data_IF_246145762993
#
_entry.id   IF_246145762993
#
_cell.length_a   1.000
_cell.length_b   1.000
_cell.length_c   1.000
_cell.angle_alpha   90.00
_cell.angle_beta   90.00
_cell.angle_gamma   90.00
#
_symmetry.space_group_name_H-M   'P 1'
#
loop_
_entity.id
_entity.type
_entity.pdbx_description
1 polymer ?
#
# COMPACT_ATOMS: atom_id res chain seq x y z
N UNK A 1 -36.84 -19.97 -38.91
CA UNK A 1 -36.55 -19.73 -37.80
C UNK A 1 -34.72 -19.26 -37.63
N UNK A 2 -33.82 -19.80 -37.92
CA UNK A 2 -32.16 -19.81 -38.14
C UNK A 2 -31.89 -18.54 -38.50
N UNK A 3 -32.85 -17.82 -39.37
CA UNK A 3 -32.46 -16.60 -39.82
C UNK A 3 -32.35 -15.39 -39.02
N UNK A 4 -33.63 -15.64 -37.84
CA UNK A 4 -34.11 -14.77 -37.21
C UNK A 4 -32.83 -14.20 -35.80
N UNK A 5 -32.28 -15.65 -35.51
CA UNK A 5 -31.12 -15.88 -34.72
C UNK A 5 -30.15 -15.10 -35.05
N UNK A 6 -29.44 -15.77 -36.11
CA UNK A 6 -28.55 -15.00 -36.78
C UNK A 6 -28.65 -13.54 -37.04
N UNK A 7 -29.81 -12.81 -36.86
CA UNK A 7 -29.95 -11.01 -37.52
C UNK A 7 -29.86 -10.62 -35.93
N UNK A 8 -30.30 -11.51 -34.94
CA UNK A 8 -30.19 -11.35 -33.70
C UNK A 8 -28.67 -11.37 -32.91
N UNK A 9 -28.34 -11.83 -33.11
CA UNK A 9 -26.62 -11.76 -32.92
C UNK A 9 -26.13 -10.81 -33.65
N UNK A 10 -26.08 -10.58 -35.14
CA UNK A 10 -25.72 -9.32 -35.46
C UNK A 10 -26.25 -8.25 -34.84
N UNK A 11 -27.52 -7.96 -34.38
CA UNK A 11 -27.71 -6.63 -34.11
C UNK A 11 -27.09 -6.50 -32.80
N UNK A 12 -26.74 -7.82 -31.75
CA UNK A 12 -26.52 -7.52 -30.83
C UNK A 12 -25.07 -7.25 -30.34
N UNK A 13 -24.27 -7.61 -31.23
CA UNK A 13 -22.74 -7.71 -31.60
C UNK A 13 -23.23 -5.97 -32.15
N UNK A 14 -23.69 -5.09 -32.52
CA UNK A 14 -23.67 -4.08 -33.33
C UNK A 14 -23.95 -3.32 -32.11
N UNK A 15 -24.80 -3.37 -31.46
CA UNK A 15 -25.45 -2.83 -30.02
C UNK A 15 -24.15 -2.66 -28.53
N UNK A 16 -23.65 -4.09 -28.51
CA UNK A 16 -22.37 -3.63 -27.65
C UNK A 16 -21.26 -3.23 -28.46
N UNK A 17 -21.00 -2.84 -29.44
CA UNK A 17 -20.01 -2.26 -29.89
C UNK A 17 -20.39 -0.66 -29.97
N UNK A 18 -21.29 -0.53 -29.77
CA UNK A 18 -22.19 0.89 -30.11
C UNK A 18 -22.04 1.35 -28.35
N UNK A 19 -22.49 0.37 -27.66
CA UNK A 19 -22.19 0.88 -26.19
C UNK A 19 -21.44 0.81 -25.43
N UNK A 20 -19.79 0.38 -26.13
CA UNK A 20 -18.59 0.28 -25.80
C UNK A 20 -17.95 2.27 -26.16
N UNK A 21 -18.80 2.66 -27.30
CA UNK A 21 -18.10 4.22 -27.65
C UNK A 21 -19.23 5.18 -26.39
N UNK A 22 -20.35 4.94 -26.48
CA UNK A 22 -21.24 5.54 -25.30
C UNK A 22 -21.15 5.87 -23.85
N UNK A 23 -20.95 4.79 -23.42
CA UNK A 23 -20.79 4.54 -22.06
C UNK A 23 -19.43 5.04 -21.64
N UNK A 24 -18.42 5.87 -21.30
CA UNK A 24 -17.59 6.34 -20.61
C UNK A 24 -17.08 5.52 -19.45
N UNK A 25 -18.11 4.72 -18.87
CA UNK A 25 -17.38 3.96 -17.75
C UNK A 25 -17.17 2.26 -18.65
N UNK A 26 -18.07 2.23 -19.47
CA UNK A 26 -17.56 1.16 -19.75
C UNK A 26 -15.88 0.82 -20.45
N UNK A 27 -15.94 2.02 -20.69
CA UNK A 27 -14.31 2.53 -21.71
C UNK A 27 -13.38 2.48 -20.06
N UNK A 28 -13.87 2.82 -18.99
CA UNK A 28 -12.80 2.96 -18.07
C UNK A 28 -13.23 1.19 -17.58
N UNK A 29 -14.05 0.78 -17.35
CA UNK A 29 -13.49 -0.72 -16.97
C UNK A 29 -12.83 -1.48 -17.67
N UNK A 30 -13.15 -1.18 -19.03
CA UNK A 30 -11.97 -2.10 -20.18
C UNK A 30 -10.37 -1.69 -20.04
N UNK A 31 -10.81 -0.36 -19.58
CA UNK A 31 -9.04 -0.08 -19.41
C UNK A 31 -8.65 -0.50 -18.25
N UNK A 32 -9.75 -0.31 -16.74
CA UNK A 32 -9.07 -0.87 -15.85
C UNK A 32 -8.78 -2.46 -16.03
N UNK A 33 -9.36 -3.23 -16.69
CA UNK A 33 -9.68 -4.73 -16.90
C UNK A 33 -8.50 -4.93 -17.50
N UNK A 34 -7.96 -4.21 -18.88
CA UNK A 34 -6.48 -4.11 -19.55
C UNK A 34 -4.97 -4.08 -18.43
N UNK A 35 -5.63 -3.14 -17.43
CA UNK A 35 -4.45 -3.35 -16.87
C UNK A 35 -4.46 -3.90 -15.79
N UNK A 36 -5.31 -4.81 -15.28
CA UNK A 36 -5.50 -5.65 -14.61
C UNK A 36 -4.91 -7.34 -15.40
N UNK A 37 -5.47 -7.55 -16.35
CA UNK A 37 -4.69 -8.71 -17.37
C UNK A 37 -2.88 -8.44 -17.42
N UNK A 38 -2.96 -7.06 -18.02
CA UNK A 38 -1.29 -6.75 -17.95
C UNK A 38 -0.35 -6.95 -16.44
N UNK A 39 -1.47 -6.90 -15.30
CA UNK A 39 -0.19 -7.11 -14.03
C UNK A 39 -0.47 -8.53 -13.88
N UNK A 40 -1.35 -8.97 -14.17
CA UNK A 40 -1.68 -10.59 -13.77
C UNK A 40 -0.41 -11.04 -15.09
N UNK A 41 -0.32 -10.98 -16.48
CA UNK A 41 0.43 -11.43 -17.63
C UNK A 41 2.27 -11.12 -17.14
N UNK A 42 2.00 -9.92 -16.14
CA UNK A 42 3.09 -9.51 -15.51
C UNK A 42 3.85 -10.42 -14.37
N UNK A 43 2.66 -10.72 -13.69
CA UNK A 43 3.01 -11.75 -13.02
C UNK A 43 3.58 -13.48 -13.21
N UNK A 44 2.72 -13.83 -13.87
CA UNK A 44 3.15 -14.99 -14.52
C UNK A 44 4.63 -15.03 -14.96
N UNK A 45 5.25 -14.20 -15.93
CA UNK A 45 7.01 -13.95 -15.92
C UNK A 45 7.39 -13.85 -14.57
N UNK A 46 8.96 -14.40 -13.98
CA UNK A 46 9.08 -14.48 -12.59
C UNK A 46 9.74 -13.00 -12.93
N UNK A 47 8.93 -12.08 -12.85
CA UNK A 47 9.48 -10.42 -12.32
C UNK A 47 10.11 -10.27 -11.46
N UNK A 48 11.30 -10.45 -10.93
CA UNK A 48 11.85 -10.01 -9.74
C UNK A 48 11.60 -8.48 -9.49
N UNK A 49 9.90 -8.74 -9.04
CA UNK A 49 9.34 -7.25 -8.70
C UNK A 49 10.24 -6.42 -7.91
N UNK A 50 11.21 -5.52 -8.93
CA UNK A 50 12.14 -4.84 -8.14
C UNK A 50 11.54 -3.78 -7.28
N UNK A 51 12.57 -3.41 -5.74
CA UNK A 51 12.72 -2.22 -5.12
C UNK A 51 12.40 -0.77 -6.25
N UNK A 52 13.09 -0.60 -6.92
CA UNK A 52 12.95 0.30 -8.30
C UNK A 52 11.46 0.54 -8.91
N UNK A 53 10.94 -0.42 -8.95
CA UNK A 53 9.80 -0.73 -9.44
C UNK A 53 8.25 -0.42 -8.47
N UNK A 54 8.52 -0.86 -7.30
CA UNK A 54 7.69 -0.46 -6.10
C UNK A 54 7.92 0.95 -5.79
N UNK A 55 8.88 1.42 -5.83
CA UNK A 55 9.12 3.07 -5.32
C UNK A 55 8.51 4.17 -6.56
N UNK A 56 8.42 3.31 -7.94
CA UNK A 56 7.54 3.95 -8.84
C UNK A 56 6.35 4.19 -8.78
N UNK A 57 5.72 2.71 -8.81
CA UNK A 57 4.47 2.76 -8.85
C UNK A 57 3.65 3.51 -7.37
N UNK A 58 4.14 3.30 -6.06
CA UNK A 58 4.35 3.91 -5.28
C UNK A 58 3.93 5.40 -5.49
N UNK A 59 4.63 6.12 -5.78
CA UNK A 59 5.33 7.60 -6.19
C UNK A 59 3.97 7.89 -6.94
N UNK A 60 3.46 7.21 -8.17
CA UNK A 60 2.68 7.26 -8.92
C UNK A 60 1.21 7.34 -8.22
N UNK A 61 0.71 6.55 -7.63
CA UNK A 61 -0.12 6.50 -6.47
C UNK A 61 -0.36 7.44 -5.67
N UNK A 62 0.95 7.20 -5.02
CA UNK A 62 0.83 8.70 -3.72
C UNK A 62 0.49 10.10 -4.20
N UNK A 63 1.04 10.78 -5.44
CA UNK A 63 1.03 11.46 -6.17
C UNK A 63 -0.63 11.82 -6.40
N UNK A 64 -1.29 11.06 -6.67
CA UNK A 64 -2.96 11.15 -7.21
C UNK A 64 -3.70 10.74 -5.67
N UNK A 65 -2.96 10.50 -4.60
CA UNK A 65 -3.70 10.50 -3.42
C UNK A 65 -4.45 9.38 -3.33
N UNK A 66 -4.36 8.35 -4.41
CA UNK A 66 -4.64 7.00 -4.12
C UNK A 66 -4.10 5.78 -3.36
N UNK A 67 -4.23 5.77 -2.26
CA UNK A 67 -3.61 5.14 -0.69
C UNK A 67 -3.79 3.83 -1.49
N UNK A 68 -5.45 3.45 -1.41
CA UNK A 68 -5.96 2.17 -1.47
C UNK A 68 -4.94 1.57 -2.50
N UNK A 69 -4.67 1.32 -3.63
CA UNK A 69 -3.89 1.33 -4.67
C UNK A 69 -2.50 1.13 -4.13
N UNK A 70 -2.12 2.19 -3.26
CA UNK A 70 -0.99 2.04 -2.74
C UNK A 70 -0.61 0.61 -1.47
N UNK A 71 -1.89 0.91 -1.26
CA UNK A 71 -2.23 -0.61 0.13
C UNK A 71 -2.37 -2.09 -0.77
N UNK A 72 -3.01 -1.98 -2.11
CA UNK A 72 -3.52 -3.17 -2.24
C UNK A 72 -2.07 -3.59 -3.30
N UNK A 73 -1.40 -2.45 -3.46
CA UNK A 73 -0.23 -3.40 -4.38
C UNK A 73 0.87 -3.76 -3.03
N UNK A 74 0.86 -3.08 -1.72
CA UNK A 74 2.02 -3.39 -0.98
C UNK A 74 1.37 -4.44 -0.32
N UNK A 75 0.02 -5.07 -0.20
CA UNK A 75 -0.28 -6.47 0.09
C UNK A 75 0.19 -7.43 -0.80
N UNK A 76 -0.04 -7.16 -2.02
CA UNK A 76 0.30 -8.00 -2.91
C UNK A 76 1.70 -8.55 -2.90
N UNK A 77 2.57 -7.78 -2.49
CA UNK A 77 3.86 -7.83 -2.94
C UNK A 77 4.59 -8.32 -1.74
N UNK A 78 3.68 -7.85 -0.25
CA UNK A 78 4.13 -8.41 0.83
C UNK A 78 4.22 -10.56 0.92
N UNK A 79 3.03 -10.41 0.18
CA UNK A 79 2.67 -12.52 -0.05
C UNK A 79 3.55 -13.11 -0.92
N UNK A 80 4.49 -12.02 -1.64
CA UNK A 80 4.91 -12.68 -3.12
C UNK A 80 6.71 -12.25 -2.40
N UNK A 81 6.77 -11.69 -1.34
CA UNK A 81 8.56 -11.38 -1.28
C UNK A 81 9.08 -12.37 -0.38
N UNK A 82 10.31 -13.09 -0.99
CA UNK A 82 11.11 -13.42 0.20
C UNK A 82 12.29 -13.26 0.99
N UNK A 83 12.57 -11.92 0.78
CA UNK A 83 13.36 -11.24 0.70
C UNK A 83 13.44 -10.44 2.34
N UNK A 84 13.84 -11.13 3.77
CA UNK A 84 13.35 -10.11 4.99
C UNK A 84 13.38 -8.60 4.85
N UNK A 85 14.60 -7.90 3.92
CA UNK A 85 15.05 -6.41 3.97
C UNK A 85 13.82 -5.78 3.11
N UNK A 86 13.00 -6.61 2.31
CA UNK A 86 11.96 -5.73 1.22
C UNK A 86 10.65 -5.88 2.35
N UNK A 87 10.36 -7.32 2.88
CA UNK A 87 9.23 -7.29 3.74
C UNK A 87 9.14 -6.15 4.72
N UNK A 88 10.37 -5.54 5.29
CA UNK A 88 10.48 -4.30 6.38
C UNK A 88 10.13 -3.34 5.86
N UNK A 89 10.72 -2.97 4.04
CA UNK A 89 10.36 -1.78 3.56
C UNK A 89 8.49 -1.50 2.79
N UNK A 90 7.80 -2.74 2.87
CA UNK A 90 6.51 -3.07 2.38
C UNK A 90 5.76 -2.82 3.56
N UNK A 91 6.27 -3.18 5.19
CA UNK A 91 5.65 -3.26 6.08
C UNK A 91 6.00 -1.29 6.37
N UNK A 92 6.55 -0.75 6.74
CA UNK A 92 7.04 0.15 7.28
C UNK A 92 5.96 1.32 6.06
N UNK A 93 6.24 1.20 4.50
CA UNK A 93 5.15 1.48 4.09
C UNK A 93 3.68 1.67 3.92
N UNK A 94 3.53 0.67 4.52
CA UNK A 94 1.98 0.06 4.87
C UNK A 94 1.52 0.98 6.21
N UNK A 95 2.15 0.38 7.15
CA UNK A 95 2.17 1.12 8.03
C UNK A 95 1.82 3.08 8.16
N UNK A 96 2.60 3.50 7.45
CA UNK A 96 2.54 5.06 6.93
C UNK A 96 1.24 5.00 6.16
N UNK A 97 0.86 4.32 5.11
CA UNK A 97 -0.31 4.10 4.48
C UNK A 97 -1.46 4.44 5.12
N UNK A 98 -1.43 2.96 6.14
CA UNK A 98 -2.86 3.04 6.85
C UNK A 98 -3.03 4.37 8.15
N UNK A 99 -2.24 4.62 8.76
CA UNK A 99 -1.80 5.64 9.10
C UNK A 99 -2.34 7.32 8.42
N UNK A 100 -2.29 7.60 7.53
CA UNK A 100 -2.79 8.33 6.63
C UNK A 100 -4.01 8.84 5.79
N UNK A 101 -4.73 7.23 6.19
CA UNK A 101 -6.55 7.15 6.16
C UNK A 101 -6.61 6.61 7.38
N UNK A 102 -6.01 6.96 8.18
CA UNK A 102 -6.84 7.13 9.77
C UNK A 102 -6.88 5.65 10.55
N UNK A 103 -6.45 4.52 9.64
CA UNK A 103 -6.65 3.23 10.57
C UNK A 103 -5.08 2.62 11.11
N UNK A 104 -5.40 3.95 12.28
CA UNK A 104 -4.29 4.13 13.50
C UNK A 104 -3.94 2.11 13.86
N UNK A 105 -4.65 1.18 14.17
CA UNK A 105 -4.18 0.36 14.81
C UNK A 105 -3.93 -1.15 13.90
N UNK A 106 -4.24 -1.00 12.77
CA UNK A 106 -3.74 -1.47 11.19
C UNK A 106 -1.97 -0.99 11.20
N UNK A 107 -1.75 0.14 11.33
CA UNK A 107 -0.76 0.89 10.61
C UNK A 107 0.15 0.39 12.40
N UNK A 108 -0.36 0.75 13.61
CA UNK A 108 0.51 0.05 14.78
C UNK A 108 1.30 -1.50 14.44
N UNK A 109 -0.03 -2.07 13.98
CA UNK A 109 0.57 -3.29 13.87
C UNK A 109 1.94 -3.67 12.58
N UNK A 110 1.57 -3.29 11.62
CA UNK A 110 2.61 -3.13 10.75
C UNK A 110 3.86 -2.47 11.05
N UNK A 111 3.59 -1.49 12.05
CA UNK A 111 5.08 -0.97 12.54
C UNK A 111 5.59 -1.93 13.32
N UNK A 112 4.67 -3.00 13.84
CA UNK A 112 5.68 -4.12 15.08
C UNK A 112 6.01 -4.76 14.31
N UNK A 113 5.03 -5.20 12.88
CA UNK A 113 5.79 -6.53 12.42
C UNK A 113 7.32 -5.94 11.75
N UNK A 114 7.36 -4.46 11.68
CA UNK A 114 8.66 -3.87 10.76
C UNK A 114 9.68 -4.15 11.76
N UNK A 115 9.47 -3.93 12.92
CA UNK A 115 10.38 -3.72 14.09
C UNK A 115 10.93 -5.62 14.65
N UNK A 116 9.99 -6.13 14.55
CA UNK A 116 10.46 -8.40 14.88
C UNK A 116 10.96 -8.25 14.22
N UNK A 117 11.01 -7.65 12.58
CA UNK A 117 12.39 -8.16 11.66
C UNK A 117 14.10 -7.99 12.20
N UNK A 118 13.70 -7.07 13.24
CA UNK A 118 15.39 -7.12 13.96
C UNK A 118 15.91 -6.58 12.93
N UNK A 119 15.95 -5.35 12.59
CA UNK A 119 16.38 -4.53 11.60
C UNK A 119 16.25 -3.16 12.25
N UNK A 120 16.74 -2.98 13.74
CA UNK A 120 16.90 -1.80 14.71
C UNK A 120 17.23 -0.36 13.85
N UNK A 121 15.94 -0.11 13.68
CA UNK A 121 15.91 1.75 12.54
C UNK A 121 15.44 2.30 13.13
N UNK A 122 16.24 2.95 13.68
CA UNK A 122 15.52 4.32 14.21
C UNK A 122 13.65 5.48 13.85
N UNK A 123 14.38 5.52 12.53
CA UNK A 123 13.04 5.74 12.00
C UNK A 123 11.72 5.17 11.74
N UNK A 124 12.20 3.71 12.05
CA UNK A 124 10.31 3.04 12.33
C UNK A 124 10.08 3.46 14.06
N UNK A 125 10.73 3.44 14.88
CA UNK A 125 10.57 3.99 15.77
C UNK A 125 10.01 4.98 15.98
N UNK A 126 10.67 6.13 15.54
CA UNK A 126 10.36 7.09 15.53
C UNK A 126 9.11 7.98 14.80
N UNK A 127 8.61 6.93 14.15
CA UNK A 127 7.75 7.06 13.40
C UNK A 127 6.39 6.41 14.03
N UNK A 128 6.65 4.91 14.86
CA UNK A 128 5.67 4.48 15.96
C UNK A 128 5.13 5.79 17.09
N UNK A 129 6.19 6.09 17.52
CA UNK A 129 6.11 7.26 18.58
C UNK A 129 5.53 8.48 17.97
N UNK A 130 5.73 9.08 17.17
CA UNK A 130 4.67 9.67 16.26
C UNK A 130 3.75 9.24 16.20
N UNK A 131 3.05 8.07 15.99
CA UNK A 131 1.87 7.23 15.76
C UNK A 131 1.40 7.52 17.31
N UNK A 132 1.92 7.04 18.11
CA UNK A 132 1.63 7.05 19.88
C UNK A 132 0.94 8.53 20.30
N UNK A 133 2.14 9.60 19.67
CA UNK A 133 1.44 10.73 20.30
C UNK A 133 0.25 11.51 19.72
N UNK A 134 0.37 11.11 18.78
CA UNK A 134 -0.99 11.21 17.74
C UNK A 134 -2.39 10.97 18.23
N UNK A 135 -2.38 9.56 18.46
CA UNK A 135 -3.11 8.60 19.45
C UNK A 135 -3.28 8.96 20.98
N UNK A 136 -2.35 10.26 21.64
CA UNK A 136 -2.62 10.55 23.12
C UNK A 136 -2.23 9.15 24.30
N UNK A 137 -1.45 8.32 23.06
CA UNK A 137 -1.24 7.18 23.99
C UNK A 137 -0.10 7.52 24.62
N UNK A 138 -0.08 8.19 25.71
CA UNK A 138 1.60 8.62 26.59
C UNK A 138 2.39 7.24 27.05
N UNK A 139 1.72 6.42 28.00
CA UNK A 139 2.21 5.05 28.36
C UNK A 139 3.09 4.55 27.36
N UNK A 140 2.44 4.40 25.80
CA UNK A 140 3.60 3.87 24.88
C UNK A 140 4.76 4.62 24.20
N UNK A 141 3.95 5.91 24.40
CA UNK A 141 5.02 6.69 23.69
C UNK A 141 6.30 6.92 24.43
N UNK A 142 6.27 6.67 25.77
CA UNK A 142 7.17 6.83 27.09
C UNK A 142 8.28 5.84 26.83
N UNK A 143 7.68 4.15 26.65
CA UNK A 143 7.93 2.98 26.62
C UNK A 143 8.87 2.76 25.01
N UNK A 144 8.66 3.65 24.27
CA UNK A 144 9.26 3.81 22.78
C UNK A 144 10.56 4.44 22.65
N UNK A 145 10.11 5.68 23.41
CA UNK A 145 11.18 6.86 24.01
C UNK A 145 12.38 6.19 24.49
N UNK A 146 11.92 5.23 25.74
CA UNK A 146 12.85 4.45 26.12
C UNK A 146 13.87 3.36 25.34
N UNK A 147 13.28 3.00 24.68
CA UNK A 147 13.70 2.01 23.87
C UNK A 147 14.63 2.64 22.90
N UNK A 148 14.71 3.95 22.26
CA UNK A 148 15.45 4.69 21.27
C UNK A 148 16.49 4.62 22.00
N UNK A 149 16.37 5.90 23.10
CA UNK A 149 17.58 5.86 24.24
C UNK A 149 18.63 5.00 24.19
N UNK A 150 18.02 3.37 24.62
CA UNK A 150 18.63 2.52 25.00
C UNK A 150 19.40 1.81 23.54
N UNK A 151 18.29 1.98 22.19
CA UNK A 151 19.47 1.52 21.11
C UNK A 151 20.47 2.56 20.35
N UNK A 152 19.63 3.86 20.64
CA UNK A 152 20.81 4.96 20.59
C UNK A 152 21.05 5.84 21.34
N UNK A 153 21.66 5.90 22.04
CA UNK A 153 21.98 6.66 23.50
C UNK A 153 22.67 7.96 23.24
N UNK A 154 23.02 8.38 22.12
CA UNK A 154 23.47 9.88 21.07
C UNK A 154 22.45 10.43 20.64
N UNK A 155 21.49 9.97 20.36
CA UNK A 155 20.20 9.87 19.96
C UNK A 155 19.20 11.52 20.62
N UNK A 156 19.45 12.75 20.06
CA UNK A 156 18.17 13.69 20.72
C UNK A 156 16.67 13.21 20.29
N UNK A 157 15.76 12.76 21.21
CA UNK A 157 14.48 12.99 21.61
C UNK A 157 13.65 13.76 20.79
N UNK A 158 12.91 14.29 20.21
CA UNK A 158 11.90 15.36 19.89
C UNK A 158 11.45 15.94 20.98
N UNK A 159 11.55 17.08 21.39
CA UNK A 159 10.73 17.98 22.44
C UNK A 159 9.60 17.79 22.66
N UNK A 160 8.86 17.31 21.35
CA UNK A 160 7.10 17.46 21.79
C UNK A 160 6.81 15.78 22.25
N UNK A 161 7.67 15.23 22.28
CA UNK A 161 7.30 14.21 22.78
C UNK A 161 7.71 13.69 24.69
N UNK A 162 8.34 14.79 25.01
CA UNK A 162 8.72 15.38 26.33
C UNK A 162 7.96 15.95 27.22
N UNK A 163 7.31 17.09 26.32
CA UNK A 163 6.61 17.86 26.47
C UNK A 163 4.85 17.71 26.98
N UNK A 164 4.68 15.98 27.18
CA UNK A 164 3.23 15.35 27.85
C UNK A 164 3.39 14.74 28.80
N UNK A 165 4.00 15.94 30.01
CA UNK A 165 3.86 15.54 31.18
C UNK A 165 2.82 16.41 32.01
#
# INVERSE_FOLDING_TARGET
>A
MKIFYLYLIIVLVFLLIFSFFVSLQLKSFVLNVTNLINVIFMSEKNYLFSKKNYVKYTNYYLTNFDYFSCISLSEFLLETVIILKDKKILYTSLASLYSKIGCWTVSEYYYLEAISLGLNDIHILLDLANLYFHLGAQIKLQSICKEILNLYPSYQIPERFVSVN
#
